data_IF_767342034360
#
_entry.id   IF_767342034360
#
_cell.length_a   1.000
_cell.length_b   1.000
_cell.length_c   1.000
_cell.angle_alpha   90.00
_cell.angle_beta   90.00
_cell.angle_gamma   90.00
#
_symmetry.space_group_name_H-M   'P 1'
#
loop_
_entity.id
_entity.type
_entity.pdbx_description
1 polymer ?
#
# COMPACT_ATOMS: atom_id res chain seq x y z
N UNK A 1 8.97 0.19 -18.66
CA UNK A 1 7.50 -0.57 -18.01
C UNK A 1 6.34 0.47 -17.84
N UNK A 2 5.14 -0.23 -18.15
CA UNK A 2 4.54 0.96 -18.42
C UNK A 2 3.77 1.47 -17.13
N UNK A 3 3.87 3.21 -16.92
CA UNK A 3 3.26 3.31 -15.49
C UNK A 3 2.03 2.93 -14.75
N UNK A 4 1.04 2.70 -16.08
CA UNK A 4 -0.26 2.09 -15.60
C UNK A 4 -0.05 0.25 -14.66
N UNK A 5 0.73 -0.51 -15.19
CA UNK A 5 1.40 -1.58 -14.87
C UNK A 5 1.92 -1.46 -13.51
N UNK A 6 2.69 -0.39 -13.45
CA UNK A 6 3.46 -0.12 -12.56
C UNK A 6 2.20 0.63 -11.05
N UNK A 7 1.35 1.53 -11.30
CA UNK A 7 0.25 1.77 -10.99
C UNK A 7 -0.65 0.46 -10.07
N UNK A 8 -0.61 -0.01 -10.76
CA UNK A 8 -1.61 -2.07 -10.84
C UNK A 8 -1.34 -2.26 -9.75
N UNK A 9 0.13 -2.78 -9.70
CA UNK A 9 1.00 -3.39 -9.00
C UNK A 9 0.82 -3.09 -7.69
N UNK A 10 1.24 -1.69 -7.54
CA UNK A 10 1.27 -0.73 -6.02
C UNK A 10 -0.29 -0.50 -5.22
N UNK A 11 -1.08 -0.44 -6.11
CA UNK A 11 -2.31 -1.01 -5.86
C UNK A 11 -2.77 -1.90 -5.18
N UNK A 12 -2.35 -3.10 -5.60
CA UNK A 12 -2.31 -4.25 -5.08
C UNK A 12 -1.92 -4.95 -4.33
N UNK A 13 -0.71 -4.10 -4.45
CA UNK A 13 0.08 -4.49 -3.02
C UNK A 13 -0.81 -3.62 -1.57
N UNK A 14 -0.82 -2.20 -1.87
CA UNK A 14 -1.49 -1.15 -0.88
C UNK A 14 -3.11 -2.27 -0.28
N UNK A 15 -4.01 -3.02 -1.25
CA UNK A 15 -4.56 -3.90 -1.01
C UNK A 15 -4.63 -4.79 0.17
N UNK A 16 -3.26 -5.73 -0.28
CA UNK A 16 -2.92 -6.78 0.59
C UNK A 16 -2.58 -6.09 1.61
N UNK A 17 -1.66 -5.19 1.90
CA UNK A 17 -1.10 -4.50 3.06
C UNK A 17 -2.20 -4.13 4.47
N UNK A 18 -3.52 -3.69 3.75
CA UNK A 18 -4.46 -3.28 4.52
C UNK A 18 -5.46 -4.13 5.05
N UNK A 19 -5.51 -5.21 3.99
CA UNK A 19 -6.10 -6.29 4.91
C UNK A 19 -5.19 -7.06 5.53
N UNK A 20 -4.03 -7.24 5.57
CA UNK A 20 -3.35 -7.91 6.70
C UNK A 20 -2.88 -6.65 8.01
N UNK A 21 -3.11 -5.45 7.85
CA UNK A 21 -3.22 -4.71 8.92
C UNK A 21 -4.76 -4.98 9.83
N UNK A 22 -5.71 -4.53 9.16
CA UNK A 22 -7.28 -5.15 9.55
C UNK A 22 -7.13 -6.35 10.14
N UNK A 23 -6.57 -7.52 10.15
CA UNK A 23 -6.30 -8.93 10.71
C UNK A 23 -5.72 -8.59 11.37
N UNK A 24 -4.77 -7.81 11.99
CA UNK A 24 -3.62 -7.95 12.83
C UNK A 24 -4.45 -6.93 14.03
N UNK A 25 -5.06 -5.70 13.34
CA UNK A 25 -6.05 -4.72 14.52
C UNK A 25 -7.07 -5.76 15.28
N UNK A 26 -7.70 -7.19 14.46
CA UNK A 26 -9.00 -7.77 14.73
C UNK A 26 -8.36 -8.64 15.54
N UNK A 27 -6.84 -9.25 15.92
CA UNK A 27 -6.56 -9.59 16.96
C UNK A 27 -6.55 -8.90 18.24
N UNK A 28 -6.38 -7.56 18.00
CA UNK A 28 -5.91 -6.48 19.25
C UNK A 28 -4.86 -6.05 19.32
N UNK A 29 -4.15 -5.91 18.03
CA UNK A 29 -2.76 -6.06 17.75
C UNK A 29 -2.62 -4.88 16.89
N UNK A 30 -1.20 -3.82 16.99
CA UNK A 30 -1.31 -2.73 16.38
C UNK A 30 -0.11 -3.44 15.83
N UNK A 31 0.23 -2.90 14.86
CA UNK A 31 1.24 -3.10 13.35
C UNK A 31 1.52 -1.79 12.97
N UNK A 32 2.31 -0.98 13.59
CA UNK A 32 3.37 0.24 13.05
C UNK A 32 3.95 -0.29 11.86
N UNK A 33 4.80 -1.14 11.74
CA UNK A 33 5.31 -1.02 10.58
C UNK A 33 4.26 -1.55 9.47
N UNK A 34 3.26 -2.02 9.59
CA UNK A 34 2.21 -1.97 8.44
C UNK A 34 1.49 -0.81 8.02
N UNK A 35 1.55 -0.13 9.23
CA UNK A 35 0.80 1.54 8.78
C UNK A 35 1.92 1.95 7.66
N UNK A 36 3.31 2.77 8.41
CA UNK A 36 4.17 3.12 7.65
C UNK A 36 4.71 2.30 5.90
N UNK A 37 4.66 1.28 5.98
CA UNK A 37 4.49 0.87 4.82
C UNK A 37 3.08 1.06 4.10
N UNK A 38 1.61 1.35 4.54
CA UNK A 38 0.73 1.73 3.67
C UNK A 38 1.17 3.02 3.48
N UNK A 39 1.60 3.86 4.10
CA UNK A 39 1.98 5.36 4.03
C UNK A 39 3.05 5.32 2.83
N UNK A 40 4.31 4.23 2.76
CA UNK A 40 5.15 4.60 1.56
C UNK A 40 4.77 4.24 -0.15
N UNK A 41 3.36 3.23 0.04
CA UNK A 41 3.16 2.97 -0.92
C UNK A 41 2.41 3.98 -1.34
N UNK A 42 1.31 4.54 -0.87
CA UNK A 42 0.65 5.55 -1.38
C UNK A 42 1.12 7.05 -1.86
N UNK A 43 2.58 6.97 -1.17
CA UNK A 43 3.75 8.27 -1.58
C UNK A 43 4.15 7.81 -2.63
N UNK A 44 4.50 6.05 -3.38
CA UNK A 44 4.68 5.66 -4.49
C UNK A 44 3.74 5.89 -4.97
N UNK A 45 2.29 5.84 -5.24
CA UNK A 45 1.30 5.89 -6.16
C UNK A 45 1.01 6.94 -6.47
N UNK A 46 1.33 8.11 -5.47
CA UNK A 46 1.38 9.34 -6.04
C UNK A 46 2.40 10.23 -7.11
N UNK A 47 3.47 8.86 -6.59
CA UNK A 47 4.89 9.80 -7.65
C UNK A 47 4.69 8.97 -8.82
N UNK A 48 4.29 7.99 -8.91
CA UNK A 48 3.96 7.07 -10.20
C UNK A 48 2.11 7.99 -11.25
N UNK A 49 1.52 8.35 -10.57
CA UNK A 49 0.35 9.81 -10.79
C UNK A 49 0.61 10.62 -11.34
N UNK A 50 1.74 10.99 -10.56
CA UNK A 50 2.03 12.19 -10.92
C UNK A 50 3.19 12.28 -12.33
N UNK A 51 3.65 11.18 -12.75
CA UNK A 51 4.27 10.83 -13.99
C UNK A 51 3.50 10.57 -15.55
N UNK A 52 2.76 9.85 -14.76
CA UNK A 52 1.89 9.47 -15.63
C UNK A 52 0.75 10.71 -16.47
#
# INVERSE_FOLDING_TARGET
MDLNQQLLELKEEYMRIQNDLEKVESTGQSSPRLEEKLVEIEQQIAQVRAQL
#
